data_IF_895504465680
#
_entry.id   IF_895504465680
#
_cell.length_a   1.000
_cell.length_b   1.000
_cell.length_c   1.000
_cell.angle_alpha   90.00
_cell.angle_beta   90.00
_cell.angle_gamma   90.00
#
_symmetry.space_group_name_H-M   'P 1'
#
loop_
_entity.id
_entity.type
_entity.pdbx_description
1 polymer ?
#
# COMPACT_ATOMS: atom_id res chain seq x y z
N UNK A 1 -3.31 -32.64 70.53
CA UNK A 1 -3.67 -31.57 69.95
C UNK A 1 -3.43 -31.59 68.51
N UNK A 2 -4.14 -32.15 67.41
CA UNK A 2 -5.32 -31.77 66.97
C UNK A 2 -4.32 -30.95 65.76
N UNK A 3 -4.90 -30.54 64.61
CA UNK A 3 -5.55 -31.19 63.39
C UNK A 3 -4.24 -30.81 62.22
N UNK A 4 -4.25 -32.38 61.05
CA UNK A 4 -5.08 -31.81 60.55
C UNK A 4 -4.98 -32.11 58.93
N UNK A 5 -4.69 -32.80 57.89
CA UNK A 5 -4.67 -33.56 56.51
C UNK A 5 -5.97 -33.45 56.16
N UNK A 6 -6.42 -33.05 54.67
CA UNK A 6 -5.25 -33.91 53.61
C UNK A 6 -5.71 -33.16 51.97
N UNK A 7 -5.05 -33.63 51.39
CA UNK A 7 -4.89 -34.04 50.06
C UNK A 7 -5.91 -33.05 48.92
N UNK A 8 -5.44 -33.85 47.71
CA UNK A 8 -6.04 -33.67 45.93
C UNK A 8 -5.72 -32.65 45.46
N UNK A 9 -5.05 -33.10 44.14
CA UNK A 9 -5.19 -32.75 42.98
C UNK A 9 -5.96 -33.72 42.61
N UNK A 10 -6.83 -33.85 41.33
CA UNK A 10 -6.61 -33.47 39.56
C UNK A 10 -7.64 -32.78 39.06
N UNK A 11 -7.43 -32.29 38.04
CA UNK A 11 -8.15 -32.51 36.40
C UNK A 11 -8.06 -31.73 35.40
N UNK A 12 -7.67 -32.20 34.18
CA UNK A 12 -7.51 -31.65 32.68
C UNK A 12 -9.69 -31.41 32.64
N UNK A 13 -9.31 -30.11 32.14
CA UNK A 13 -10.52 -30.09 31.46
C UNK A 13 -10.15 -28.02 31.06
N UNK A 14 -11.28 -27.60 30.28
CA UNK A 14 -11.89 -28.54 28.96
C UNK A 14 -11.87 -27.07 27.97
N UNK A 15 -11.46 -27.26 26.24
CA UNK A 15 -11.57 -26.96 25.37
C UNK A 15 -13.13 -25.38 25.31
N UNK A 16 -13.01 -24.72 25.58
CA UNK A 16 -14.02 -23.49 25.69
C UNK A 16 -14.15 -22.68 24.36
N UNK A 17 -14.49 -23.00 22.29
CA UNK A 17 -15.01 -22.55 21.84
C UNK A 17 -15.45 -21.28 21.67
N UNK A 18 -15.34 -20.32 21.54
CA UNK A 18 -16.59 -18.98 21.30
C UNK A 18 -17.25 -19.42 20.60
N UNK A 19 -19.01 -19.66 20.66
CA UNK A 19 -20.08 -19.52 19.63
C UNK A 19 -20.43 -18.45 19.05
N UNK A 20 -20.13 -18.66 17.75
CA UNK A 20 -20.93 -17.28 17.10
C UNK A 20 -22.20 -17.04 17.21
N UNK A 21 -22.68 -16.62 17.04
CA UNK A 21 -24.10 -16.23 16.75
C UNK A 21 -24.49 -16.21 15.15
N UNK A 22 -24.89 -17.78 14.87
CA UNK A 22 -25.91 -17.48 13.16
C UNK A 22 -26.82 -16.36 13.09
N UNK A 23 -26.56 -15.53 12.86
CA UNK A 23 -27.47 -13.93 12.19
C UNK A 23 -27.76 -14.23 10.89
N UNK A 24 -29.18 -15.11 10.69
CA UNK A 24 -29.56 -14.90 9.36
C UNK A 24 -31.00 -14.29 9.88
N UNK A 25 -31.31 -13.10 8.66
CA UNK A 25 -32.68 -12.73 8.53
C UNK A 25 -32.57 -12.62 6.97
N UNK A 26 -34.36 -12.94 7.35
CA UNK A 26 -35.25 -13.95 5.97
C UNK A 26 -34.75 -12.18 5.16
N UNK A 27 -34.62 -12.56 3.36
CA UNK A 27 -35.83 -12.03 2.50
C UNK A 27 -37.04 -11.57 3.07
N UNK A 28 -37.91 -10.18 2.86
CA UNK A 28 -39.26 -9.98 2.55
C UNK A 28 -39.47 -9.98 1.02
N UNK A 29 -40.25 -11.05 0.61
CA UNK A 29 -41.05 -10.80 -0.39
C UNK A 29 -41.78 -9.72 -0.72
N UNK A 30 -41.72 -9.31 -2.12
CA UNK A 30 -43.17 -8.72 -2.69
C UNK A 30 -43.98 -7.97 -1.92
N UNK A 31 -44.16 -6.13 -2.19
CA UNK A 31 -45.17 -6.03 -2.73
C UNK A 31 -45.74 -4.89 -4.10
N UNK A 32 -46.38 -5.86 -4.40
CA UNK A 32 -47.61 -5.08 -5.73
C UNK A 32 -48.21 -3.90 -5.27
N UNK A 33 -48.49 -2.49 -5.84
CA UNK A 33 -49.16 -1.56 -5.87
C UNK A 33 -49.11 -0.43 -6.99
N UNK A 34 -50.39 -1.14 -7.98
CA UNK A 34 -51.26 0.44 -8.13
C UNK A 34 -50.95 1.22 -9.39
N UNK A 35 -50.65 0.87 -10.33
CA UNK A 35 -51.54 1.36 -12.30
C UNK A 35 -51.79 2.30 -11.59
N UNK A 36 -51.63 3.71 -12.74
CA UNK A 36 -52.14 4.37 -13.30
C UNK A 36 -51.50 4.75 -14.64
N UNK A 37 -52.64 4.47 -15.42
CA UNK A 37 -52.67 4.78 -17.19
C UNK A 37 -52.25 6.38 -17.19
N UNK A 38 -51.17 6.61 -18.38
CA UNK A 38 -51.61 7.53 -19.17
C UNK A 38 -51.07 6.94 -20.51
N UNK A 39 -51.75 6.99 -21.61
CA UNK A 39 -51.82 6.60 -22.91
C UNK A 39 -51.23 7.38 -23.89
N UNK A 40 -50.01 7.53 -24.26
CA UNK A 40 -50.25 8.43 -25.52
C UNK A 40 -49.02 8.06 -26.88
N UNK A 41 -50.00 7.34 -27.88
CA UNK A 41 -49.76 6.86 -28.95
C UNK A 41 -48.64 8.13 -30.02
N UNK A 42 -48.24 7.32 -30.91
CA UNK A 42 -47.22 8.17 -31.98
C UNK A 42 -47.59 9.17 -33.02
N UNK A 43 -46.37 9.28 -33.00
CA UNK A 43 -46.20 10.28 -34.82
C UNK A 43 -45.05 10.19 -35.99
N UNK A 44 -44.99 9.38 -36.51
CA UNK A 44 -44.36 8.84 -37.70
C UNK A 44 -43.22 9.67 -38.13
N UNK A 45 -42.15 8.78 -38.17
CA UNK A 45 -41.42 8.64 -39.89
C UNK A 45 -40.53 9.57 -39.94
N UNK A 46 -39.54 9.56 -40.83
CA UNK A 46 -38.45 8.60 -41.17
C UNK A 46 -37.19 10.01 -41.53
N UNK A 47 -36.11 8.97 -41.54
CA UNK A 47 -34.50 8.90 -42.73
C UNK A 47 -34.43 10.22 -43.08
N UNK A 48 -32.08 10.02 -42.43
CA UNK A 48 -31.58 9.54 -43.47
C UNK A 48 -29.92 9.32 -42.69
N UNK A 49 -29.59 7.87 -42.93
CA UNK A 49 -28.35 7.86 -42.93
C UNK A 49 -27.28 8.54 -43.00
N UNK A 50 -26.27 8.92 -42.38
CA UNK A 50 -24.65 9.51 -42.80
C UNK A 50 -23.70 8.84 -41.96
N UNK A 51 -23.76 7.60 -42.12
CA UNK A 51 -22.34 7.38 -41.04
C UNK A 51 -21.37 7.69 -42.02
N UNK A 52 -20.54 8.68 -41.58
CA UNK A 52 -19.24 9.18 -41.98
C UNK A 52 -18.34 7.71 -41.15
N UNK A 53 -17.26 7.23 -41.64
CA UNK A 53 -16.17 6.44 -41.03
C UNK A 53 -15.40 7.49 -40.07
N UNK A 54 -15.31 7.86 -38.71
CA UNK A 54 -14.22 8.80 -38.29
C UNK A 54 -13.63 8.01 -37.23
N UNK A 55 -14.12 6.68 -36.73
CA UNK A 55 -13.52 6.21 -35.40
C UNK A 55 -12.72 4.83 -35.43
N UNK A 56 -11.99 5.33 -36.64
CA UNK A 56 -10.52 4.39 -37.13
C UNK A 56 -9.35 5.33 -36.27
N UNK A 57 -9.09 6.20 -36.07
CA UNK A 57 -7.85 6.65 -35.51
C UNK A 57 -7.26 6.52 -33.93
N UNK A 58 -8.59 6.27 -33.00
CA UNK A 58 -8.61 6.39 -31.97
C UNK A 58 -8.08 4.97 -31.39
N UNK A 59 -8.54 3.97 -31.71
CA UNK A 59 -7.80 2.78 -31.03
C UNK A 59 -6.14 2.62 -31.14
N UNK A 60 -5.35 3.52 -31.68
CA UNK A 60 -4.19 2.87 -31.51
C UNK A 60 -3.01 4.17 -30.88
N UNK A 61 -3.53 4.95 -30.87
CA UNK A 61 -3.24 5.81 -29.70
C UNK A 61 -3.34 5.44 -28.43
N UNK A 62 -4.40 5.18 -27.65
CA UNK A 62 -4.43 4.87 -26.55
C UNK A 62 -4.00 3.28 -25.97
N UNK A 63 -3.54 2.53 -26.68
CA UNK A 63 -2.59 1.55 -26.32
C UNK A 63 -1.58 1.80 -26.33
N UNK A 64 -0.61 2.64 -27.57
CA UNK A 64 0.79 2.51 -27.28
C UNK A 64 0.94 3.59 -25.76
N UNK A 65 0.16 4.47 -25.35
CA UNK A 65 0.54 5.10 -24.35
C UNK A 65 0.10 4.78 -22.78
N UNK A 66 -0.82 3.45 -22.69
CA UNK A 66 -1.09 2.35 -21.59
C UNK A 66 0.17 1.82 -21.59
N UNK A 67 0.98 1.34 -22.67
CA UNK A 67 2.04 0.24 -22.49
C UNK A 67 2.97 1.15 -22.12
N UNK A 68 3.39 2.64 -22.23
CA UNK A 68 4.35 3.13 -22.03
C UNK A 68 4.25 3.71 -20.54
N UNK A 69 3.23 3.65 -19.81
CA UNK A 69 3.09 4.28 -18.30
C UNK A 69 2.84 2.80 -17.95
N UNK A 70 2.22 1.64 -18.00
CA UNK A 70 2.59 0.53 -17.37
C UNK A 70 4.32 0.33 -17.52
N UNK A 71 5.10 0.79 -18.26
CA UNK A 71 6.64 0.27 -18.20
C UNK A 71 7.18 1.96 -17.69
N UNK A 72 6.49 2.64 -17.22
CA UNK A 72 6.74 3.34 -16.48
C UNK A 72 7.08 3.47 -15.25
N UNK A 73 5.60 2.37 -14.72
CA UNK A 73 5.35 1.94 -13.48
C UNK A 73 6.14 0.80 -13.39
N UNK A 74 6.83 0.02 -14.17
CA UNK A 74 7.59 -1.04 -13.71
C UNK A 74 9.14 -0.72 -13.47
N UNK A 75 9.64 0.22 -14.45
CA UNK A 75 10.63 1.17 -14.19
C UNK A 75 10.90 1.86 -12.58
N UNK A 76 9.50 2.11 -12.22
CA UNK A 76 9.54 3.00 -11.18
C UNK A 76 9.49 2.39 -9.59
N UNK A 77 9.23 0.98 -10.27
CA UNK A 77 8.74 -0.20 -9.38
C UNK A 77 10.56 -0.62 -8.90
N UNK A 78 11.16 -0.61 -9.73
CA UNK A 78 12.52 -1.32 -9.76
C UNK A 78 13.34 -0.25 -8.77
N UNK A 79 13.34 0.65 -9.35
CA UNK A 79 13.99 2.29 -8.98
C UNK A 79 13.77 2.17 -7.37
N UNK A 80 12.45 2.17 -6.92
CA UNK A 80 12.12 2.15 -5.35
C UNK A 80 12.67 0.68 -4.60
N UNK A 81 12.47 -0.72 -5.03
CA UNK A 81 13.55 -1.38 -4.98
C UNK A 81 15.02 -1.27 -4.24
N UNK A 82 15.48 -0.82 -5.10
CA UNK A 82 16.93 -0.36 -5.30
C UNK A 82 16.95 0.63 -4.29
N UNK A 83 16.44 1.71 -4.59
CA UNK A 83 16.42 2.80 -3.10
C UNK A 83 15.70 2.09 -1.87
N UNK A 84 15.41 1.69 -1.69
CA UNK A 84 14.78 0.47 -0.25
C UNK A 84 16.37 -0.22 -0.03
N UNK A 85 16.96 -0.71 -1.00
CA UNK A 85 18.02 -1.56 -0.42
C UNK A 85 19.21 -0.93 -0.01
N UNK A 86 19.62 -0.27 -0.72
CA UNK A 86 20.33 1.27 -0.68
C UNK A 86 20.06 1.64 1.20
N UNK A 87 18.99 2.11 1.32
CA UNK A 87 18.54 2.83 2.28
C UNK A 87 18.45 1.75 3.78
N UNK A 88 18.24 0.35 3.03
CA UNK A 88 18.54 -0.99 4.07
C UNK A 88 20.00 -1.03 4.75
N UNK A 89 21.07 -0.87 3.59
CA UNK A 89 22.36 -1.15 3.92
C UNK A 89 23.21 0.22 4.82
N UNK A 90 22.22 1.28 4.98
CA UNK A 90 22.83 2.40 5.63
C UNK A 90 21.89 2.42 7.19
N UNK A 91 20.55 1.52 7.34
CA UNK A 91 19.97 1.37 8.72
C UNK A 91 21.00 0.40 8.90
N UNK A 92 21.37 -0.94 8.89
CA UNK A 92 22.27 -2.28 9.40
C UNK A 92 23.10 -1.47 9.66
N UNK A 93 23.56 -0.60 9.75
CA UNK A 93 25.57 -0.13 9.57
C UNK A 93 25.09 0.90 10.90
N UNK A 94 23.97 2.26 10.87
CA UNK A 94 23.88 2.92 11.76
C UNK A 94 23.32 2.43 12.90
N UNK A 95 22.18 1.44 12.80
CA UNK A 95 21.44 0.71 14.13
C UNK A 95 22.08 -0.23 14.86
N UNK A 96 22.90 -0.50 14.70
CA UNK A 96 24.51 -1.68 15.36
C UNK A 96 25.01 -0.86 16.29
N UNK A 97 25.45 0.68 15.85
CA UNK A 97 26.54 1.67 16.24
C UNK A 97 25.51 2.57 17.24
N UNK A 98 24.10 2.82 16.79
CA UNK A 98 23.73 3.51 18.46
C UNK A 98 22.64 2.45 19.04
N UNK A 99 22.79 1.59 19.30
CA UNK A 99 22.67 0.36 19.93
C UNK A 99 23.63 0.18 20.88
N UNK A 100 24.84 0.33 20.21
CA UNK A 100 26.28 0.10 21.08
C UNK A 100 26.21 1.34 22.13
N UNK A 101 26.39 2.67 21.01
CA UNK A 101 26.41 4.11 21.85
C UNK A 101 24.92 3.65 22.85
N UNK A 102 23.96 3.26 22.55
CA UNK A 102 22.85 3.52 23.40
C UNK A 102 22.90 2.60 25.15
N UNK A 103 23.91 1.62 24.58
CA UNK A 103 24.33 0.60 25.98
C UNK A 103 25.05 1.14 27.04
N UNK A 104 26.31 2.23 26.27
CA UNK A 104 27.26 2.19 26.67
C UNK A 104 27.27 3.64 27.55
N UNK A 105 26.38 4.61 27.27
CA UNK A 105 25.74 6.24 27.54
C UNK A 105 25.30 5.69 29.02
N UNK A 106 26.43 7.25 29.92
CA UNK A 106 25.92 6.99 31.27
C UNK A 106 24.64 8.35 31.10
N UNK A 107 24.98 8.56 30.48
CA UNK A 107 23.92 10.30 30.17
C UNK A 107 22.72 9.87 29.89
N UNK A 108 21.40 10.50 30.34
CA UNK A 108 20.10 10.48 30.29
C UNK A 108 19.82 11.25 28.77
N UNK A 109 20.19 12.25 29.17
CA UNK A 109 20.02 12.88 27.73
C UNK A 109 20.20 12.69 26.56
N UNK A 110 21.62 12.37 26.34
CA UNK A 110 22.54 11.19 25.60
C UNK A 110 21.83 9.86 25.10
N UNK A 111 20.66 9.30 26.02
CA UNK A 111 20.51 7.85 26.10
C UNK A 111 18.78 8.45 24.99
N UNK A 112 17.90 9.48 25.75
CA UNK A 112 16.67 9.61 24.94
C UNK A 112 17.14 10.25 23.35
N UNK A 113 18.11 10.86 22.97
CA UNK A 113 18.45 11.62 21.63
C UNK A 113 19.09 10.31 20.87
N UNK A 114 19.60 9.04 21.19
CA UNK A 114 20.27 8.12 20.65
C UNK A 114 18.45 7.04 20.48
N UNK A 115 18.06 7.05 21.53
CA UNK A 115 16.65 6.25 20.90
C UNK A 115 15.28 7.11 19.96
N UNK A 116 15.84 8.03 20.08
CA UNK A 116 14.72 8.98 19.08
C UNK A 116 15.88 8.90 17.46
N UNK A 117 16.52 8.12 17.36
CA UNK A 117 17.15 7.87 16.27
C UNK A 117 17.44 6.41 15.86
N UNK A 118 17.19 5.90 16.77
CA UNK A 118 16.78 4.29 16.76
C UNK A 118 15.10 4.01 16.22
N UNK A 119 14.04 5.32 16.83
CA UNK A 119 12.83 5.18 16.05
C UNK A 119 13.18 5.67 14.79
N UNK A 120 13.93 6.78 14.04
CA UNK A 120 13.84 6.83 13.01
C UNK A 120 14.47 5.74 11.93
N UNK A 121 15.35 5.25 12.14
CA UNK A 121 16.00 3.80 11.33
C UNK A 121 14.86 3.03 11.66
N UNK A 122 13.99 2.44 12.44
CA UNK A 122 12.62 1.86 12.78
C UNK A 122 11.93 2.23 11.67
N UNK A 123 11.15 3.44 11.67
CA UNK A 123 10.30 4.06 10.97
C UNK A 123 10.70 3.70 9.36
N UNK A 124 11.93 4.02 9.03
CA UNK A 124 12.80 4.04 7.42
C UNK A 124 12.76 2.22 7.55
N UNK A 125 12.47 0.94 8.46
CA UNK A 125 12.89 0.00 8.02
C UNK A 125 11.36 -0.98 7.63
N UNK A 126 10.50 -0.22 8.67
CA UNK A 126 8.89 -0.65 8.09
C UNK A 126 8.67 -0.31 6.84
N UNK A 127 8.90 1.14 5.97
CA UNK A 127 8.64 1.87 4.42
C UNK A 127 9.34 0.99 3.58
N UNK A 128 10.69 0.32 4.26
CA UNK A 128 11.57 -0.89 3.30
C UNK A 128 10.25 -2.06 3.48
N UNK A 129 10.05 -2.35 4.29
CA UNK A 129 9.74 -3.62 4.21
C UNK A 129 8.08 -3.68 3.34
N UNK A 130 7.30 -2.65 3.27
CA UNK A 130 6.00 -2.17 2.80
C UNK A 130 6.84 -2.38 1.38
N UNK A 131 7.75 -1.56 0.73
CA UNK A 131 8.48 -1.52 -0.68
C UNK A 131 8.75 -2.73 -1.06
N UNK A 132 9.46 -3.90 -0.18
CA UNK A 132 9.83 -5.20 -0.71
C UNK A 132 8.29 -5.89 -0.54
N UNK A 133 7.52 -6.06 0.06
CA UNK A 133 6.00 -6.63 -0.09
C UNK A 133 5.12 -6.22 -0.98
N UNK A 134 5.19 -4.91 -1.75
CA UNK A 134 4.43 -4.52 -2.59
C UNK A 134 5.87 -4.72 -4.21
N UNK A 135 7.03 -4.95 -4.25
CA UNK A 135 7.72 -5.58 -5.21
C UNK A 135 7.52 -7.15 -5.41
N UNK A 136 7.55 -7.90 -4.70
CA UNK A 136 7.40 -9.43 -4.95
C UNK A 136 5.98 -9.17 -5.20
N UNK A 137 4.89 -8.97 -4.37
CA UNK A 137 3.85 -8.91 -4.98
C UNK A 137 3.20 -8.23 -6.28
N UNK A 138 3.53 -7.89 -6.79
CA UNK A 138 3.92 -7.13 -8.25
C UNK A 138 4.08 -8.21 -9.12
N UNK A 139 5.98 -8.66 -8.73
CA UNK A 139 6.34 -9.78 -9.72
C UNK A 139 5.27 -11.07 -9.66
N UNK A 140 4.78 -11.73 -8.36
CA UNK A 140 4.18 -12.93 -8.65
C UNK A 140 2.68 -12.89 -8.65
N UNK A 141 1.99 -11.62 -8.54
CA UNK A 141 0.90 -12.13 -8.14
C UNK A 141 -0.13 -10.86 -9.24
N UNK A 142 0.81 -9.77 -8.89
CA UNK A 142 -0.11 -8.10 -8.89
C UNK A 142 0.05 -8.11 -10.68
N UNK A 143 1.20 -8.55 -11.43
CA UNK A 143 0.99 -8.81 -13.01
C UNK A 143 -0.33 -9.23 -13.50
N UNK A 144 -0.82 -10.37 -12.90
CA UNK A 144 -2.02 -10.94 -13.05
C UNK A 144 -3.04 -9.92 -13.08
N UNK A 145 -3.19 -9.27 -11.96
CA UNK A 145 -4.08 -8.30 -11.18
C UNK A 145 -4.04 -7.12 -11.85
N UNK A 146 -3.37 -6.74 -12.84
CA UNK A 146 -3.21 -5.49 -13.08
C UNK A 146 -4.92 -4.90 -13.50
N UNK A 147 -4.84 -3.82 -13.74
CA UNK A 147 -6.01 -2.49 -14.14
C UNK A 147 -6.02 -2.67 -15.63
N UNK A 148 -6.71 -2.47 -16.84
CA UNK A 148 -6.41 -1.72 -18.03
C UNK A 148 -4.92 -0.69 -18.19
N UNK A 149 -5.75 0.29 -17.09
CA UNK A 149 -4.51 1.53 -17.34
C UNK A 149 -3.90 1.23 -15.60
N UNK A 150 -2.65 1.57 -15.54
CA UNK A 150 -1.82 1.83 -14.19
C UNK A 150 -2.13 3.50 -13.63
N UNK A 151 -3.31 4.14 -14.42
CA UNK A 151 -3.91 5.20 -13.93
C UNK A 151 -5.04 5.42 -13.04
N UNK A 152 -5.67 3.41 -13.55
CA UNK A 152 -7.02 3.22 -13.28
C UNK A 152 -7.36 2.92 -11.55
N UNK A 153 -7.43 3.71 -10.51
CA UNK A 153 -7.67 3.25 -9.17
C UNK A 153 -8.88 2.71 -8.64
N UNK A 154 -8.38 1.89 -7.58
CA UNK A 154 -8.81 1.42 -6.63
C UNK A 154 -9.09 1.94 -5.29
N UNK A 155 -10.03 1.35 -4.43
CA UNK A 155 -10.49 1.99 -3.25
C UNK A 155 -9.15 1.23 -2.55
N UNK A 156 -8.77 2.39 -1.33
CA UNK A 156 -7.45 1.94 -0.28
C UNK A 156 -7.52 0.44 0.13
N UNK A 157 -9.07 0.25 0.46
CA UNK A 157 -9.20 -1.20 1.29
C UNK A 157 -8.53 -2.19 -0.21
N UNK A 158 -8.54 -2.25 -0.84
CA UNK A 158 -8.72 -3.27 -2.01
C UNK A 158 -6.83 -2.84 -2.68
N UNK A 159 -6.53 -1.75 -2.63
CA UNK A 159 -5.49 -1.49 -3.14
C UNK A 159 -3.78 -1.64 -2.02
N UNK A 160 -2.87 -2.85 -3.27
CA UNK A 160 -1.67 -3.14 -2.31
C UNK A 160 -0.75 -1.77 -2.53
N UNK A 161 -0.51 -1.15 -3.49
CA UNK A 161 -0.22 0.20 -3.82
C UNK A 161 -0.40 1.43 -2.49
N UNK A 162 -1.88 1.48 -2.29
CA UNK A 162 -2.39 2.45 -1.22
C UNK A 162 -1.83 1.78 0.08
N UNK A 163 -1.80 0.27 0.43
CA UNK A 163 -1.27 -0.21 1.91
C UNK A 163 0.10 0.23 1.66
N UNK A 164 1.02 0.18 0.93
CA UNK A 164 2.44 0.39 0.83
C UNK A 164 2.70 1.22 1.28
N UNK A 165 1.91 2.62 1.00
CA UNK A 165 1.91 4.44 0.95
C UNK A 165 1.68 4.72 2.28
N UNK A 166 0.67 3.99 3.01
CA UNK A 166 -0.10 4.19 4.54
C UNK A 166 -1.89 4.57 4.46
N UNK A 167 -1.97 4.81 3.13
CA UNK A 167 -3.72 5.10 2.84
C UNK A 167 -4.20 4.36 3.12
N UNK A 168 -5.20 4.70 3.89
CA UNK A 168 -6.47 3.90 4.68
C UNK A 168 -7.64 4.15 3.94
N UNK A 169 -8.88 3.32 4.20
CA UNK A 169 -10.27 3.58 4.02
C UNK A 169 -10.74 3.37 2.44
N UNK A 170 -11.34 5.09 1.80
CA UNK A 170 -11.89 4.37 0.65
C UNK A 170 -10.89 5.87 -0.71
N UNK A 171 -10.38 6.30 -0.03
CA UNK A 171 -9.19 7.38 -0.86
C UNK A 171 -8.94 6.16 -1.67
N UNK A 172 -9.04 6.91 -3.54
CA UNK A 172 -8.29 6.03 -4.75
C UNK A 172 -7.16 6.13 -4.80
N UNK A 173 -6.31 4.97 -4.99
CA UNK A 173 -5.05 5.27 -5.25
C UNK A 173 -4.72 4.28 -6.73
N UNK A 174 -4.34 5.16 -7.68
CA UNK A 174 -3.84 4.23 -9.01
C UNK A 174 -1.98 4.05 -8.66
N UNK A 175 -1.90 2.68 -9.26
CA UNK A 175 -0.93 1.78 -9.84
C UNK A 175 0.34 2.93 -9.22
N UNK A 176 0.12 3.83 -10.67
CA UNK A 176 1.46 4.90 -10.66
C UNK A 176 1.70 5.84 -9.38
N UNK A 177 0.55 6.12 -9.26
CA UNK A 177 0.78 7.57 -8.16
C UNK A 177 1.10 6.70 -6.71
N UNK A 178 0.93 5.95 -6.80
CA UNK A 178 0.85 5.09 -5.29
C UNK A 178 2.94 4.47 -5.39
N UNK A 179 3.54 4.33 -6.36
CA UNK A 179 4.79 3.84 -6.75
C UNK A 179 5.33 5.26 -6.54
N UNK A 180 4.69 6.23 -7.35
CA UNK A 180 5.52 7.43 -7.11
C UNK A 180 5.56 7.98 -5.61
N UNK A 181 4.23 8.03 -5.03
CA UNK A 181 4.13 8.63 -3.28
C UNK A 181 5.47 7.59 -2.47
N UNK A 182 5.54 6.59 -2.94
CA UNK A 182 6.49 5.27 -2.38
C UNK A 182 7.74 6.16 -2.43
N UNK A 183 8.19 6.90 -3.96
CA UNK A 183 9.34 6.78 -3.93
C UNK A 183 9.91 8.15 -3.00
N UNK A 184 8.96 9.18 -3.42
CA UNK A 184 8.87 9.67 -2.49
C UNK A 184 9.31 9.83 -1.10
N UNK A 185 8.59 9.09 -0.69
CA UNK A 185 8.47 8.71 1.20
C UNK A 185 9.97 8.31 0.67
N UNK A 186 10.37 7.22 0.31
CA UNK A 186 11.46 6.64 0.23
C UNK A 186 12.69 7.20 0.44
N UNK A 187 12.66 8.62 -0.29
CA UNK A 187 13.72 9.56 -0.65
C UNK A 187 13.75 10.63 0.53
N UNK A 188 12.61 10.87 0.99
CA UNK A 188 12.79 11.17 2.40
C UNK A 188 13.59 10.97 3.56
N UNK A 189 12.93 9.49 3.90
CA UNK A 189 13.56 8.89 4.46
C UNK A 189 15.27 8.24 4.30
N UNK A 190 15.64 8.54 2.99
CA UNK A 190 16.95 8.36 2.53
C UNK A 190 17.63 9.72 3.38
N UNK A 191 17.04 10.96 3.30
CA UNK A 191 17.79 11.94 3.44
C UNK A 191 17.49 12.19 5.17
N UNK A 192 16.83 11.65 5.71
CA UNK A 192 16.96 11.79 7.18
C UNK A 192 17.82 10.88 7.66
N UNK A 193 17.66 9.59 7.30
CA UNK A 193 19.02 8.12 7.63
C UNK A 193 20.02 9.01 7.69
N UNK A 194 20.94 9.67 6.11
CA UNK A 194 21.67 10.69 6.13
C UNK A 194 22.34 11.25 6.79
N UNK A 195 21.55 12.22 6.95
CA UNK A 195 21.57 13.34 8.16
C UNK A 195 22.13 12.67 10.09
N UNK A 196 22.10 11.13 10.05
CA UNK A 196 21.81 10.76 11.00
C UNK A 196 23.64 10.08 11.23
N UNK A 197 24.16 9.43 9.40
CA UNK A 197 25.64 9.16 9.08
C UNK A 197 26.68 10.56 9.08
N UNK A 198 27.56 10.03 10.24
CA UNK A 198 28.71 11.14 10.24
C UNK A 198 29.83 11.08 8.87
N UNK A 199 29.84 9.51 8.59
CA UNK A 199 30.25 9.40 7.37
C UNK A 199 29.68 9.60 6.16
N UNK A 200 28.22 10.25 6.17
CA UNK A 200 27.62 11.03 4.97
C UNK A 200 28.08 12.47 5.27
N UNK A 201 28.65 13.08 4.87
CA UNK A 201 28.97 14.23 4.33
C UNK A 201 28.35 14.18 3.08
N UNK A 202 27.43 15.03 2.68
CA UNK A 202 27.19 15.51 1.49
C UNK A 202 27.20 14.77 0.78
N UNK A 203 27.19 13.54 0.71
CA UNK A 203 25.96 12.85 -0.14
C UNK A 203 24.93 13.19 -0.99
N UNK A 204 24.78 13.69 -2.31
CA UNK A 204 23.69 14.05 -2.68
C UNK A 204 22.60 12.61 -2.86
N UNK A 205 21.49 12.76 -2.94
CA UNK A 205 20.50 11.56 -2.77
C UNK A 205 21.10 10.76 -4.27
N UNK A 206 20.81 9.73 -4.52
CA UNK A 206 20.70 9.10 -5.85
C UNK A 206 20.39 9.62 -6.96
N UNK A 207 21.01 10.50 -7.89
CA UNK A 207 20.35 11.20 -8.79
C UNK A 207 19.04 10.43 -9.59
N UNK A 208 18.40 11.29 -9.48
CA UNK A 208 16.98 11.28 -10.48
C UNK A 208 17.28 10.98 -11.81
N UNK A 209 17.19 9.08 -12.14
CA UNK A 209 17.07 8.69 -13.33
C UNK A 209 15.96 8.85 -13.61
N UNK A 210 14.77 9.74 -14.28
CA UNK A 210 13.70 10.00 -14.91
C UNK A 210 13.11 11.01 -13.92
N UNK A 211 13.12 12.46 -14.11
CA UNK A 211 11.94 13.36 -14.28
C UNK A 211 11.35 12.80 -15.25
N UNK A 212 9.80 12.78 -15.11
CA UNK A 212 8.55 12.59 -15.84
C UNK A 212 7.76 13.91 -15.92
N UNK A 213 7.85 14.80 -16.75
CA UNK A 213 7.63 16.05 -17.30
C UNK A 213 5.83 15.43 -17.20
N UNK A 214 5.08 15.94 -16.29
CA UNK A 214 3.40 16.19 -16.47
C UNK A 214 3.23 16.99 -17.64
#
# INVERSE_FOLDING_TARGET
>A
MQHGEPSASPSRGRSLIPRTPTHSPDRPTTSSNTRSRSRATPRRTRSHRSRSPQNRRRLSTTLSEDFEFWRQHDMLLVSNRNLAQELQGHIDRLKSRFEDDQLNTMSRLKFYSIEEKIKELSSANHLIQKTWNLYYWIRDEGKAKRTESPMDTLPASESMYAFAIGVKGDLPVSPLRGLDSLNRMLKDKWRIVAKLDPQEKMGAPPKDSISVNF
#
